data_IF_262438510568
#
_entry.id   IF_262438510568
#
_cell.length_a   1.000
_cell.length_b   1.000
_cell.length_c   1.000
_cell.angle_alpha   90.00
_cell.angle_beta   90.00
_cell.angle_gamma   90.00
#
_symmetry.space_group_name_H-M   'P 1'
#
loop_
_entity.id
_entity.type
_entity.pdbx_description
1 polymer ?
#
# COMPACT_ATOMS: atom_id res chain seq x y z
N UNK A 1 7.31 -25.53 25.24
CA UNK A 1 6.74 -24.72 23.71
C UNK A 1 6.25 -23.06 24.05
N UNK A 2 6.89 -22.49 23.10
CA UNK A 2 6.38 -20.87 23.15
C UNK A 2 5.36 -20.64 22.96
N UNK A 3 4.77 -19.40 23.55
CA UNK A 3 3.32 -19.23 22.88
C UNK A 3 3.83 -17.75 22.33
N UNK A 4 3.00 -17.97 20.60
CA UNK A 4 2.84 -16.64 19.83
C UNK A 4 2.62 -15.15 20.60
N UNK A 5 3.77 -14.54 20.48
CA UNK A 5 3.04 -12.71 21.37
C UNK A 5 2.10 -12.29 21.08
N UNK A 6 1.47 -12.18 19.82
CA UNK A 6 -0.13 -11.68 19.24
C UNK A 6 -0.85 -12.86 19.53
N UNK A 7 -1.35 -13.92 19.14
CA UNK A 7 -2.61 -14.87 19.32
C UNK A 7 -2.29 -15.62 20.11
N UNK A 8 -1.44 -16.16 21.03
CA UNK A 8 -1.43 -17.13 22.16
C UNK A 8 -1.43 -18.54 21.41
N UNK A 9 -1.10 -18.49 19.93
CA UNK A 9 -1.14 -19.71 19.17
C UNK A 9 0.21 -20.89 19.85
N UNK A 10 0.20 -21.72 20.05
CA UNK A 10 1.57 -22.85 20.43
C UNK A 10 2.50 -22.69 19.17
N UNK A 11 3.81 -22.50 19.46
CA UNK A 11 4.86 -22.46 18.27
C UNK A 11 5.96 -23.31 19.06
N UNK A 12 6.63 -23.40 17.72
CA UNK A 12 8.25 -23.78 18.07
C UNK A 12 9.09 -22.74 18.87
N UNK A 13 9.85 -22.99 19.84
CA UNK A 13 10.65 -22.45 20.65
C UNK A 13 11.68 -21.54 19.91
N UNK A 14 12.01 -21.25 19.08
CA UNK A 14 12.76 -20.98 18.39
C UNK A 14 12.00 -19.16 17.42
N UNK A 15 10.81 -19.64 17.75
CA UNK A 15 9.97 -17.87 17.14
C UNK A 15 9.29 -17.19 17.66
N UNK A 16 9.07 -16.26 17.79
CA UNK A 16 8.00 -15.66 18.41
C UNK A 16 6.70 -15.33 18.07
N UNK A 17 7.02 -15.45 17.26
CA UNK A 17 5.47 -15.83 16.29
C UNK A 17 5.03 -16.90 15.81
N UNK A 18 3.89 -17.01 15.30
CA UNK A 18 3.36 -18.52 14.43
C UNK A 18 3.06 -17.75 13.15
N UNK A 19 2.75 -18.45 12.57
CA UNK A 19 3.26 -18.50 10.96
C UNK A 19 2.27 -17.87 10.53
N UNK A 20 0.95 -18.01 10.68
CA UNK A 20 -0.43 -16.88 10.52
C UNK A 20 0.02 -15.48 10.93
N UNK A 21 0.34 -15.15 12.29
CA UNK A 21 0.51 -13.62 12.80
C UNK A 21 1.83 -13.30 11.96
N UNK A 22 3.29 -14.08 11.89
CA UNK A 22 3.80 -13.60 11.10
C UNK A 22 3.82 -13.14 9.64
N UNK A 23 2.73 -13.71 8.65
CA UNK A 23 2.20 -13.91 7.63
C UNK A 23 1.41 -12.62 7.66
N UNK A 24 0.53 -12.28 8.34
CA UNK A 24 -0.03 -10.94 8.74
C UNK A 24 0.09 -9.81 8.96
N UNK A 25 1.82 -10.06 9.31
CA UNK A 25 2.49 -8.27 9.51
C UNK A 25 2.89 -7.87 8.09
N UNK A 26 2.61 -8.91 7.20
CA UNK A 26 3.98 -8.28 6.03
C UNK A 26 2.48 -8.44 4.61
N UNK A 27 2.61 -7.66 3.40
CA UNK A 27 1.33 -7.70 2.36
C UNK A 27 2.38 -9.15 1.73
N UNK A 28 1.38 -10.27 1.37
CA UNK A 28 1.82 -11.24 1.20
C UNK A 28 2.27 -10.97 -0.61
N UNK A 29 2.79 -11.55 -1.31
CA UNK A 29 3.50 -11.46 -2.45
C UNK A 29 2.64 -11.80 -3.45
N UNK A 30 1.46 -12.79 -3.40
CA UNK A 30 0.67 -12.88 -3.99
C UNK A 30 -0.86 -12.15 -3.91
N UNK A 31 -0.35 -10.79 -3.11
CA UNK A 31 -1.26 -9.52 -2.85
C UNK A 31 -0.51 -8.21 -3.25
N UNK A 32 0.64 -8.54 -4.04
CA UNK A 32 1.76 -7.13 -4.74
C UNK A 32 1.28 -7.37 -5.76
N UNK A 33 0.40 -5.62 -6.25
CA UNK A 33 1.21 -5.56 -7.88
C UNK A 33 2.74 -5.58 -8.47
N UNK A 34 3.38 -5.93 -9.15
CA UNK A 34 4.90 -5.94 -9.50
C UNK A 34 5.16 -5.26 -10.95
N UNK A 35 5.95 -4.78 -10.63
CA UNK A 35 6.84 -3.67 -12.37
C UNK A 35 5.96 -2.47 -12.10
N UNK A 36 4.20 -2.44 -12.65
CA UNK A 36 3.60 -1.73 -13.29
C UNK A 36 2.17 -1.73 -12.77
N UNK A 37 1.85 -0.97 -12.97
CA UNK A 37 -0.16 -1.04 -12.29
C UNK A 37 -0.54 -0.96 -14.10
N UNK A 38 0.01 -1.01 -15.55
CA UNK A 38 -0.46 -0.88 -16.51
C UNK A 38 -0.11 -2.09 -17.72
N UNK A 39 -1.05 -2.69 -18.22
CA UNK A 39 -1.17 -3.98 -18.42
C UNK A 39 0.67 -3.83 -19.40
N UNK A 40 0.68 -2.59 -20.29
CA UNK A 40 1.81 -2.38 -20.75
C UNK A 40 2.08 -0.95 -21.02
N UNK A 41 3.01 -0.69 -21.45
CA UNK A 41 3.51 0.81 -21.59
C UNK A 41 3.02 1.69 -22.54
N UNK A 42 2.02 0.87 -23.55
CA UNK A 42 1.67 2.01 -25.31
C UNK A 42 0.02 2.13 -24.36
N UNK A 43 -0.43 0.94 -24.36
CA UNK A 43 -1.87 0.89 -24.29
C UNK A 43 -2.99 1.66 -23.24
N UNK A 44 -2.29 2.41 -22.50
CA UNK A 44 -2.76 3.12 -20.94
C UNK A 44 -3.92 2.30 -20.34
N UNK A 45 -4.01 1.35 -20.56
CA UNK A 45 -5.00 0.55 -19.86
C UNK A 45 -4.51 -0.03 -18.26
N UNK A 46 -5.21 0.10 -17.68
CA UNK A 46 -4.81 0.04 -16.19
C UNK A 46 -5.01 -1.87 -16.33
N UNK A 47 -3.78 -2.44 -15.23
CA UNK A 47 -4.32 -4.07 -15.03
C UNK A 47 -5.61 -4.38 -14.53
N UNK A 48 -6.19 -5.39 -14.57
CA UNK A 48 -7.43 -6.34 -14.06
C UNK A 48 -7.56 -5.93 -12.79
N UNK A 49 -6.06 -6.73 -12.11
CA UNK A 49 -5.98 -6.47 -10.68
C UNK A 49 -5.62 -5.33 -10.00
N UNK A 50 -5.73 -4.00 -10.70
CA UNK A 50 -6.15 -2.83 -10.34
C UNK A 50 -7.40 -2.41 -9.82
N UNK A 51 -8.09 -3.31 -10.05
CA UNK A 51 -9.54 -3.52 -9.78
C UNK A 51 -10.54 -4.16 -9.07
N UNK A 52 -9.79 -5.31 -9.37
CA UNK A 52 -10.52 -6.62 -8.39
C UNK A 52 -9.21 -7.47 -8.31
N UNK A 53 -10.22 -8.23 -7.84
CA UNK A 53 -9.21 -9.50 -6.68
C UNK A 53 -8.49 -9.04 -5.58
N UNK A 54 -7.46 -8.41 -6.30
CA UNK A 54 -6.05 -7.83 -5.15
C UNK A 54 -6.91 -6.65 -4.35
N UNK A 55 -7.39 -5.75 -4.79
CA UNK A 55 -8.19 -4.71 -4.09
C UNK A 55 -8.78 -5.34 -2.61
N UNK A 56 -9.57 -6.51 -3.08
CA UNK A 56 -10.71 -6.66 -1.92
C UNK A 56 -9.87 -7.82 -1.24
N UNK A 57 -8.88 -8.69 -1.38
CA UNK A 57 -7.76 -9.22 -0.50
C UNK A 57 -7.60 -8.52 0.34
N UNK A 58 -6.36 -7.22 -0.36
CA UNK A 58 -5.78 -6.33 0.27
C UNK A 58 -6.62 -5.80 1.44
N UNK A 59 -7.76 -5.43 1.27
CA UNK A 59 -8.94 -4.62 2.35
C UNK A 59 -9.64 -5.56 3.16
N UNK A 60 -9.57 -6.88 3.07
CA UNK A 60 -9.83 -7.57 4.23
C UNK A 60 -8.27 -7.94 5.35
N UNK A 61 -7.05 -8.14 4.24
CA UNK A 61 -6.26 -8.73 4.87
C UNK A 61 -5.86 -6.51 6.23
N UNK A 62 -5.82 -5.83 5.62
CA UNK A 62 -5.77 -4.35 6.50
C UNK A 62 -7.01 -4.27 7.63
N UNK A 63 -7.97 -4.69 7.33
CA UNK A 63 -9.10 -4.71 8.37
C UNK A 63 -8.81 -5.71 9.07
N UNK A 64 -7.91 -7.32 8.73
CA UNK A 64 -7.99 -8.09 9.65
C UNK A 64 -6.34 -7.03 10.78
N UNK A 65 -5.53 -6.37 10.19
CA UNK A 65 -5.11 -5.48 10.91
C UNK A 65 -5.29 -4.02 11.78
N UNK A 66 -6.51 -4.30 11.80
CA UNK A 66 -7.31 -3.43 12.31
C UNK A 66 -6.79 -2.09 12.14
N UNK A 67 -6.87 -1.81 10.31
CA UNK A 67 -6.93 -0.71 9.75
C UNK A 67 -7.93 0.26 9.26
N UNK A 68 -8.39 1.04 10.23
CA UNK A 68 -10.06 1.93 10.20
C UNK A 68 -9.79 2.32 9.02
N UNK A 69 -11.30 2.92 8.39
CA UNK A 69 -11.22 3.60 6.92
C UNK A 69 -10.46 4.95 7.16
N UNK A 70 -10.80 5.74 8.13
CA UNK A 70 -10.20 7.36 8.20
C UNK A 70 -8.75 6.99 7.69
N UNK A 71 -8.04 6.16 8.68
CA UNK A 71 -6.63 5.99 8.28
C UNK A 71 -6.38 5.71 7.03
N UNK A 72 -6.86 4.65 6.39
CA UNK A 72 -7.22 4.83 5.06
C UNK A 72 -7.33 6.06 4.00
N UNK A 73 -8.37 6.37 4.35
CA UNK A 73 -8.61 7.55 3.80
C UNK A 73 -7.74 8.80 3.58
N UNK A 74 -6.98 8.88 5.03
CA UNK A 74 -6.19 10.15 4.89
C UNK A 74 -4.73 9.89 4.67
N UNK A 75 -4.36 8.56 4.01
CA UNK A 75 -2.96 8.29 3.16
C UNK A 75 -3.73 8.42 1.75
N UNK A 76 -4.92 7.48 1.40
CA UNK A 76 -4.94 8.24 0.33
C UNK A 76 -5.17 9.50 -0.22
N UNK A 77 -5.96 10.59 0.60
CA UNK A 77 -5.68 11.73 0.32
C UNK A 77 -4.16 12.11 0.15
N UNK A 78 -3.41 11.75 0.69
CA UNK A 78 -2.33 12.06 0.77
C UNK A 78 -1.64 12.05 -0.96
N UNK A 79 -1.36 10.99 -0.95
CA UNK A 79 -1.36 10.35 -2.57
C UNK A 79 -2.29 11.03 -3.50
N UNK A 80 -3.44 11.08 -3.34
CA UNK A 80 -4.30 11.89 -4.63
C UNK A 80 -3.72 13.24 -4.85
N UNK A 81 -3.48 14.02 -3.41
CA UNK A 81 -3.29 15.19 -3.52
C UNK A 81 -2.11 14.90 -4.17
N UNK A 82 -0.82 14.60 -3.69
CA UNK A 82 0.42 14.44 -4.93
C UNK A 82 0.29 14.24 -6.15
N UNK A 83 -0.80 13.42 -6.28
CA UNK A 83 -1.24 12.85 -8.07
C UNK A 83 -1.75 14.75 -8.35
N UNK A 84 -2.48 15.27 -7.75
CA UNK A 84 -3.10 15.88 -8.44
C UNK A 84 -2.40 17.39 -8.46
N UNK A 85 -1.45 17.55 -7.56
CA UNK A 85 -0.44 18.21 -7.29
C UNK A 85 0.39 18.37 -8.76
N UNK A 86 0.82 17.18 -9.29
CA UNK A 86 1.73 16.90 -10.38
C UNK A 86 0.58 17.14 -11.61
N UNK A 87 -0.67 16.58 -12.03
CA UNK A 87 -1.72 16.78 -12.89
C UNK A 87 -1.93 18.18 -13.38
N UNK A 88 -1.71 19.46 -11.72
CA UNK A 88 -2.38 20.62 -12.50
C UNK A 88 -1.25 21.05 -12.30
N UNK A 89 0.44 21.23 -12.23
CA UNK A 89 1.23 21.59 -12.30
C UNK A 89 1.88 22.19 -14.07
N UNK A 90 1.61 23.51 -14.47
CA UNK A 90 2.29 23.67 -15.64
C UNK A 90 3.16 23.19 -16.70
N UNK A 91 4.19 22.98 -15.84
CA UNK A 91 5.45 21.97 -16.02
C UNK A 91 5.44 20.56 -16.51
N UNK A 92 4.45 20.22 -15.17
CA UNK A 92 4.43 18.74 -14.99
C UNK A 92 5.85 17.70 -14.31
N UNK A 93 6.33 18.48 -13.72
CA UNK A 93 7.54 17.85 -13.24
C UNK A 93 7.60 17.51 -12.31
N UNK A 94 7.74 15.50 -12.17
CA UNK A 94 7.50 14.60 -11.52
C UNK A 94 8.59 14.96 -10.22
N UNK A 95 9.71 15.62 -10.38
CA UNK A 95 10.56 15.69 -9.39
C UNK A 95 10.11 16.44 -7.94
N UNK A 96 9.31 17.13 -8.53
CA UNK A 96 8.70 18.22 -7.36
C UNK A 96 7.83 17.33 -6.49
N UNK A 97 7.24 16.55 -6.99
CA UNK A 97 6.40 15.51 -5.74
C UNK A 97 6.98 14.70 -5.36
N UNK A 98 8.53 14.16 -6.18
CA UNK A 98 9.26 12.97 -5.26
C UNK A 98 9.29 13.17 -3.91
N UNK A 99 9.59 14.20 -3.80
CA UNK A 99 9.69 14.51 -1.38
C UNK A 99 8.70 14.52 -1.16
N UNK A 100 7.41 14.96 -1.44
CA UNK A 100 5.84 14.38 -1.04
C UNK A 100 5.75 13.23 -0.85
N UNK A 101 5.93 12.47 -2.04
CA UNK A 101 5.94 10.68 -2.24
C UNK A 101 7.04 9.99 -0.80
N UNK A 102 8.07 10.46 -0.85
CA UNK A 102 8.79 10.10 0.43
C UNK A 102 8.56 10.25 1.41
N UNK A 103 7.95 11.48 1.68
CA UNK A 103 7.49 11.80 3.30
C UNK A 103 5.87 11.26 3.38
N UNK A 104 5.20 10.52 2.49
CA UNK A 104 4.66 9.61 3.02
C UNK A 104 4.47 8.28 3.25
N UNK A 105 5.94 7.92 2.97
CA UNK A 105 6.84 6.14 3.24
C UNK A 105 7.15 6.87 4.60
N UNK A 106 7.77 8.01 4.83
CA UNK A 106 8.07 8.38 6.43
C UNK A 106 6.75 8.44 7.68
N UNK A 107 5.61 9.04 6.98
CA UNK A 107 4.57 8.74 8.15
C UNK A 107 3.92 7.16 8.07
N UNK A 108 4.23 6.75 6.78
CA UNK A 108 3.36 5.56 7.33
C UNK A 108 4.37 4.37 7.90
N UNK A 109 6.36 4.59 8.24
CA UNK A 109 7.14 4.03 9.22
C UNK A 109 6.61 4.45 10.57
N UNK A 110 6.26 6.11 10.59
CA UNK A 110 6.22 6.70 12.21
C UNK A 110 4.97 5.86 12.85
N UNK A 111 3.83 6.18 11.61
CA UNK A 111 2.50 5.58 12.44
C UNK A 111 3.05 4.08 12.51
N UNK A 112 3.41 3.00 11.37
CA UNK A 112 3.35 1.51 12.18
C UNK A 112 4.37 1.53 12.97
N UNK A 113 5.78 2.55 13.75
CA UNK A 113 6.03 2.30 14.41
C UNK A 113 5.63 2.54 15.97
N UNK A 114 4.38 3.86 16.17
CA UNK A 114 3.48 3.91 17.24
C UNK A 114 2.37 2.76 16.84
N UNK A 115 2.77 1.87 16.37
CA UNK A 115 1.31 0.34 16.40
C UNK A 115 0.22 1.10 15.45
N UNK A 116 -0.22 2.04 14.96
CA UNK A 116 -1.63 2.92 14.86
C UNK A 116 -2.14 2.38 13.11
N UNK A 117 -0.91 1.59 12.07
CA UNK A 117 -0.99 1.18 10.97
C UNK A 117 -0.16 -0.37 10.84
N UNK A 118 -1.16 -1.06 10.72
CA UNK A 118 -0.21 -2.20 10.37
C UNK A 118 0.92 -2.53 9.53
N UNK A 119 2.43 -3.17 9.89
CA UNK A 119 2.95 -3.21 8.94
C UNK A 119 2.68 -3.92 7.23
N UNK A 120 1.89 -4.64 6.88
CA UNK A 120 1.27 -4.89 5.99
C UNK A 120 1.00 -3.94 5.12
N UNK A 121 0.41 -2.64 5.85
CA UNK A 121 -0.07 -1.29 5.14
C UNK A 121 0.92 -0.98 4.88
N UNK A 122 2.19 -0.53 5.80
CA UNK A 122 3.37 0.10 5.43
C UNK A 122 4.02 -0.55 4.66
N UNK A 123 3.88 -1.62 3.67
CA UNK A 123 4.35 -2.60 2.59
C UNK A 123 3.81 -2.16 1.21
N UNK A 124 2.76 -1.62 1.82
CA UNK A 124 1.33 -1.50 0.58
C UNK A 124 1.70 -0.08 0.25
N UNK A 125 2.28 0.67 1.17
CA UNK A 125 2.36 2.51 0.47
C UNK A 125 3.93 2.28 0.01
N UNK A 126 5.40 1.67 0.93
CA UNK A 126 6.17 1.82 0.15
C UNK A 126 6.17 0.85 -1.45
N UNK A 127 6.17 -0.03 -1.67
CA UNK A 127 5.44 -1.20 -3.27
C UNK A 127 4.75 -0.02 -4.02
N UNK A 128 3.78 0.62 -3.90
CA UNK A 128 3.36 1.56 -4.91
C UNK A 128 3.88 2.80 -4.91
N UNK A 129 4.43 3.77 -3.69
CA UNK A 129 5.05 5.01 -4.20
C UNK A 129 6.58 4.42 -5.11
N UNK A 130 7.34 3.05 -4.48
CA UNK A 130 8.48 2.70 -5.25
C UNK A 130 8.29 2.48 -6.92
N UNK A 131 6.46 1.88 -7.15
CA UNK A 131 6.30 1.68 -8.84
C UNK A 131 6.64 3.06 -9.01
N UNK A 132 5.69 4.14 -8.48
CA UNK A 132 5.12 5.58 -9.06
C UNK A 132 6.78 5.89 -9.25
N UNK A 133 7.26 6.29 -8.57
CA UNK A 133 8.98 6.73 -8.54
C UNK A 133 9.47 6.22 -9.98
N UNK A 134 9.29 5.32 -10.09
CA UNK A 134 9.98 4.56 -11.89
C UNK A 134 9.62 5.14 -13.46
N UNK A 135 8.50 5.93 -12.80
CA UNK A 135 7.71 6.63 -14.00
C UNK A 135 7.77 8.43 -14.17
N UNK A 136 8.22 9.23 -14.52
CA UNK A 136 8.30 9.90 -14.55
C UNK A 136 7.29 10.73 -15.19
N UNK A 137 6.34 9.85 -15.82
CA UNK A 137 4.85 10.68 -16.92
C UNK A 137 3.97 10.70 -15.63
N UNK A 138 4.43 10.34 -14.43
CA UNK A 138 3.04 10.06 -13.57
C UNK A 138 1.77 9.28 -13.59
N UNK A 139 2.02 8.39 -14.41
CA UNK A 139 1.20 7.19 -14.88
C UNK A 139 1.06 6.36 -14.00
N UNK A 140 2.01 5.34 -13.46
CA UNK A 140 2.50 5.08 -12.48
C UNK A 140 2.01 5.19 -11.31
N UNK A 141 1.52 6.78 -10.73
CA UNK A 141 1.04 7.73 -10.06
C UNK A 141 -0.31 7.22 -9.94
N UNK A 142 -0.90 7.68 -10.89
CA UNK A 142 -2.44 7.08 -11.39
C UNK A 142 -3.11 6.29 -10.90
N UNK A 143 -1.88 5.37 -11.76
CA UNK A 143 -2.39 3.54 -11.45
C UNK A 143 -2.48 3.53 -9.42
N UNK A 144 -1.81 3.70 -8.85
CA UNK A 144 -1.28 3.51 -7.36
C UNK A 144 -3.01 4.35 -7.11
N UNK A 145 -3.31 5.13 -7.38
CA UNK A 145 -4.51 5.95 -7.07
C UNK A 145 -5.52 4.98 -7.32
N UNK A 146 -5.72 4.42 -8.48
CA UNK A 146 -7.11 3.81 -8.62
C UNK A 146 -6.94 2.68 -7.91
N UNK A 147 -5.57 1.79 -7.64
CA UNK A 147 -5.26 0.47 -6.87
C UNK A 147 -6.30 1.22 -5.41
N UNK A 148 -5.34 2.07 -4.72
CA UNK A 148 -5.93 2.58 -3.26
C UNK A 148 -7.12 2.61 -3.58
N UNK A 149 -8.02 3.32 -4.80
CA UNK A 149 -9.50 4.04 -4.06
C UNK A 149 -9.69 2.41 -4.23
N UNK A 150 -9.48 1.45 -4.79
CA UNK A 150 -10.45 0.14 -5.56
C UNK A 150 -10.06 -0.47 -3.92
N UNK A 151 -9.13 -0.90 -3.54
CA UNK A 151 -9.13 -1.09 -1.76
C UNK A 151 -10.13 -0.45 -0.38
N UNK A 152 -9.66 1.06 -0.98
CA UNK A 152 -10.74 1.78 0.19
C UNK A 152 -12.66 1.26 -0.72
N UNK A 153 -13.15 0.98 -2.11
CA UNK A 153 -14.18 0.51 -2.01
C UNK A 153 -14.56 -0.94 -1.66
N UNK A 154 -13.62 -1.85 -1.28
CA UNK A 154 -14.11 -3.01 -0.57
C UNK A 154 -13.29 -3.19 0.87
N UNK A 155 -13.06 -1.30 1.62
CA UNK A 155 -13.39 -1.54 3.03
C UNK A 155 -14.53 -1.46 3.42
N UNK A 156 -14.97 -2.07 4.24
CA UNK A 156 -16.56 -1.77 4.91
C UNK A 156 -16.10 -1.44 6.15
#
# INVERSE_FOLDING_TARGET
MKKCEICGAQIKPKFSLCKDCQESKRLPDSLTIRGSFYQDKQLKRLKKEVFIDIPERVAKLLQRGEMGMNKLRTFFCMIRNAHETFSFSEEKNFEDIKPQLWRIITVAEDRKRRKVVPQSFCDFIKLGINIALKDSSGRELYGFVEFFRSIIAYSK
#
